data_IF_451127489144
#
_entry.id   IF_451127489144
#
_cell.length_a   1.000
_cell.length_b   1.000
_cell.length_c   1.000
_cell.angle_alpha   90.00
_cell.angle_beta   90.00
_cell.angle_gamma   90.00
#
_symmetry.space_group_name_H-M   'P 1'
#
loop_
_entity.id
_entity.type
_entity.pdbx_description
1 polymer ?
#
# COMPACT_ATOMS: atom_id res chain seq x y z
N UNK A 1 13.53 3.36 -9.53
CA UNK A 1 13.16 2.34 -8.38
C UNK A 1 11.47 2.34 -8.66
N UNK A 2 10.75 3.73 -8.52
CA UNK A 2 9.47 3.86 -8.72
C UNK A 2 8.81 3.30 -9.73
N UNK A 3 9.46 3.60 -11.06
CA UNK A 3 9.66 3.37 -12.41
C UNK A 3 9.26 1.67 -12.37
N UNK A 4 9.85 0.75 -11.48
CA UNK A 4 9.77 -0.72 -11.55
C UNK A 4 8.77 -1.08 -10.60
N UNK A 5 8.66 -0.25 -8.94
CA UNK A 5 7.57 -0.84 -9.06
C UNK A 5 6.25 -0.04 -9.65
N UNK A 6 5.47 0.49 -10.73
CA UNK A 6 4.86 0.99 -11.76
C UNK A 6 4.79 -0.39 -12.76
N UNK A 7 5.88 -0.66 -13.04
CA UNK A 7 5.98 -2.52 -14.20
C UNK A 7 5.06 -3.64 -12.94
N UNK A 8 6.42 -3.84 -11.86
CA UNK A 8 5.45 -4.37 -11.19
C UNK A 8 4.03 -4.51 -10.84
N UNK A 9 3.25 -3.39 -10.39
CA UNK A 9 2.07 -3.25 -10.84
C UNK A 9 1.59 -3.97 -11.71
N UNK A 10 1.63 -3.17 -13.09
CA UNK A 10 1.22 -3.61 -14.04
C UNK A 10 1.26 -5.37 -15.13
N UNK A 11 2.45 -5.98 -13.98
CA UNK A 11 2.45 -7.66 -13.90
C UNK A 11 1.79 -7.94 -13.22
N UNK A 12 1.49 -7.21 -11.85
CA UNK A 12 0.01 -7.78 -10.93
C UNK A 12 -1.19 -8.02 -11.47
N UNK A 13 -1.61 -7.45 -12.40
CA UNK A 13 -2.43 -6.98 -13.19
C UNK A 13 -3.11 -8.10 -13.74
N UNK A 14 -1.66 -9.07 -14.63
CA UNK A 14 -1.98 -10.30 -15.73
C UNK A 14 -2.20 -11.44 -14.39
N UNK A 15 -1.66 -11.20 -13.21
CA UNK A 15 -1.68 -12.57 -12.68
C UNK A 15 -3.08 -12.44 -11.80
N UNK A 16 -4.06 -11.32 -11.18
CA UNK A 16 -5.54 -10.45 -11.08
C UNK A 16 -6.18 -11.46 -11.95
N UNK A 17 -6.05 -11.33 -13.56
CA UNK A 17 -6.81 -11.70 -14.41
C UNK A 17 -7.30 -13.62 -14.07
N UNK A 18 -6.13 -13.83 -13.39
CA UNK A 18 -6.98 -15.47 -12.97
C UNK A 18 -6.69 -15.58 -11.12
N UNK A 19 -6.96 -14.56 -10.72
CA UNK A 19 -6.98 -14.53 -9.23
C UNK A 19 -7.75 -15.80 -8.40
N UNK A 20 -8.52 -16.57 -8.94
CA UNK A 20 -9.64 -17.58 -8.95
C UNK A 20 -8.65 -18.82 -8.28
N UNK A 21 -7.45 -18.79 -8.63
CA UNK A 21 -6.55 -20.06 -8.87
C UNK A 21 -5.75 -19.53 -7.69
N UNK A 22 -5.26 -20.51 -6.75
CA UNK A 22 -4.80 -20.56 -5.40
C UNK A 22 -3.07 -20.22 -5.87
N UNK A 23 -2.44 -20.54 -6.98
CA UNK A 23 -1.19 -20.44 -7.18
C UNK A 23 -1.06 -18.83 -7.78
N UNK A 24 -2.19 -18.40 -8.66
CA UNK A 24 -2.11 -17.03 -9.42
C UNK A 24 -2.30 -15.87 -7.68
N UNK A 25 -3.21 -16.34 -6.85
CA UNK A 25 -3.52 -15.46 -6.12
C UNK A 25 -2.03 -15.02 -5.39
N UNK A 26 -1.40 -16.35 -5.09
CA UNK A 26 -0.48 -16.29 -3.99
C UNK A 26 1.11 -15.62 -4.66
N UNK A 27 0.72 -15.67 -6.34
CA UNK A 27 1.91 -14.93 -7.01
C UNK A 27 1.64 -13.78 -7.22
N UNK A 28 0.45 -13.14 -7.20
CA UNK A 28 -0.25 -11.57 -7.76
C UNK A 28 -0.21 -10.88 -6.09
N UNK A 29 -0.01 -11.74 -4.77
CA UNK A 29 0.32 -11.20 -3.67
C UNK A 29 1.92 -11.08 -3.26
N UNK A 30 2.50 -12.21 -3.76
CA UNK A 30 3.78 -11.84 -4.09
C UNK A 30 4.37 -10.34 -4.75
N UNK A 31 3.78 -9.96 -5.77
CA UNK A 31 4.20 -9.33 -6.73
C UNK A 31 3.53 -8.15 -6.24
N UNK A 32 2.83 -8.22 -5.62
CA UNK A 32 2.29 -6.60 -4.86
C UNK A 32 3.09 -6.36 -3.62
N UNK A 33 3.82 -7.44 -2.70
CA UNK A 33 4.09 -7.27 -1.60
C UNK A 33 5.79 -6.47 -2.01
N UNK A 34 6.39 -6.75 -3.10
CA UNK A 34 7.96 -6.62 -3.49
C UNK A 34 7.48 -5.22 -4.11
N UNK A 35 6.32 -5.01 -4.93
CA UNK A 35 6.11 -3.58 -5.64
C UNK A 35 6.10 -2.55 -3.48
N UNK A 36 4.91 -2.94 -3.04
CA UNK A 36 5.22 -1.75 -1.99
C UNK A 36 6.63 -1.57 -0.78
N UNK A 37 6.83 -3.10 -0.97
CA UNK A 37 8.68 -2.68 -0.25
C UNK A 37 9.46 -1.79 -1.22
N UNK A 38 9.41 -1.88 -2.21
CA UNK A 38 10.35 -1.21 -3.51
C UNK A 38 9.71 0.38 -3.27
N UNK A 39 8.38 1.32 -3.11
CA UNK A 39 7.68 2.12 -2.45
C UNK A 39 8.57 2.48 -1.43
N UNK A 40 8.52 1.56 0.05
CA UNK A 40 9.34 1.83 1.01
C UNK A 40 10.45 2.34 0.99
N UNK A 41 11.38 1.11 0.38
CA UNK A 41 12.69 1.37 0.47
C UNK A 41 13.03 2.78 -0.15
N UNK A 42 12.01 3.08 -1.31
CA UNK A 42 12.02 4.27 -2.33
C UNK A 42 11.77 5.79 -1.59
N UNK A 43 10.85 5.15 -0.46
CA UNK A 43 10.54 6.89 0.39
C UNK A 43 11.67 6.76 1.49
N UNK A 44 11.71 5.45 2.20
CA UNK A 44 12.78 5.76 3.41
C UNK A 44 14.03 6.37 2.94
N UNK A 45 14.76 6.43 1.89
CA UNK A 45 16.20 6.69 1.87
C UNK A 45 16.04 8.06 1.81
N UNK A 46 15.05 8.90 1.59
CA UNK A 46 14.79 10.18 1.22
C UNK A 46 14.77 10.64 2.96
N UNK A 47 13.93 9.57 3.83
CA UNK A 47 13.74 10.46 5.16
C UNK A 47 14.65 10.03 6.35
N UNK A 48 15.47 9.60 5.64
CA UNK A 48 17.06 9.11 7.22
C UNK A 48 17.35 10.03 7.88
N UNK A 49 16.78 11.33 7.86
CA UNK A 49 17.20 12.70 8.92
C UNK A 49 16.64 13.06 10.08
N UNK A 50 15.48 12.65 9.78
CA UNK A 50 14.25 13.19 10.76
C UNK A 50 13.64 12.10 11.63
N UNK A 51 13.91 12.78 13.23
CA UNK A 51 12.83 12.01 14.14
C UNK A 51 11.87 11.97 14.11
N UNK A 52 11.07 10.71 14.43
CA UNK A 52 9.85 10.36 14.62
C UNK A 52 9.23 10.83 15.99
N UNK A 53 8.66 12.25 16.16
CA UNK A 53 7.71 12.60 17.35
C UNK A 53 7.33 11.39 17.90
N UNK A 54 6.86 11.45 19.47
CA UNK A 54 6.50 10.35 20.04
C UNK A 54 5.12 9.76 19.82
N UNK A 55 4.32 10.93 19.65
CA UNK A 55 2.65 10.74 19.52
C UNK A 55 2.35 9.76 18.14
N UNK A 56 3.48 9.98 17.50
CA UNK A 56 3.54 9.48 15.49
C UNK A 56 3.73 7.70 16.06
N UNK A 57 4.74 7.42 17.19
CA UNK A 57 5.19 6.00 17.64
C UNK A 57 3.90 5.59 17.92
N UNK A 58 3.12 5.82 19.07
CA UNK A 58 2.33 5.69 19.96
C UNK A 58 1.06 5.80 19.12
N UNK A 59 0.57 6.35 17.83
CA UNK A 59 -0.36 6.67 17.11
C UNK A 59 -0.08 4.94 16.14
N UNK A 60 1.55 4.66 15.24
CA UNK A 60 1.85 3.68 14.46
C UNK A 60 1.11 2.16 15.18
N UNK A 61 1.74 2.14 15.95
CA UNK A 61 1.62 0.98 17.32
C UNK A 61 -0.11 0.45 17.62
N UNK A 62 -0.81 1.79 18.00
CA UNK A 62 -2.66 1.83 17.96
C UNK A 62 -2.94 1.06 16.74
N UNK A 63 -2.53 1.92 15.30
CA UNK A 63 -3.33 1.36 14.36
C UNK A 63 -2.39 0.12 13.84
N UNK A 64 -1.06 -0.28 13.89
CA UNK A 64 -1.06 -1.59 13.78
C UNK A 64 -1.64 -2.74 14.61
N UNK A 65 -2.34 -2.68 15.57
CA UNK A 65 -2.83 -3.41 16.64
C UNK A 65 -4.18 -3.56 16.06
N UNK A 66 -4.85 -2.38 15.52
CA UNK A 66 -6.15 -2.30 14.89
C UNK A 66 -6.08 -3.30 13.91
N UNK A 67 -5.26 -2.56 12.90
CA UNK A 67 -5.15 -3.49 11.32
C UNK A 67 -5.27 -4.99 11.85
N UNK A 68 -4.25 -5.61 12.43
CA UNK A 68 -3.97 -7.12 12.91
C UNK A 68 -4.98 -8.00 13.20
N UNK A 69 -5.93 -6.97 14.16
CA UNK A 69 -7.32 -7.16 14.84
C UNK A 69 -8.41 -7.66 13.50
N UNK A 70 -8.12 -6.81 12.40
CA UNK A 70 -9.18 -6.43 11.37
C UNK A 70 -9.09 -7.85 10.79
N UNK A 71 -7.45 -7.97 10.27
CA UNK A 71 -7.52 -9.11 9.34
C UNK A 71 -7.38 -10.58 10.39
N UNK A 72 -7.70 -10.34 11.65
CA UNK A 72 -7.70 -11.84 12.03
C UNK A 72 -9.23 -12.15 12.23
N UNK A 73 -9.94 -10.65 12.62
CA UNK A 73 -11.55 -11.12 12.35
C UNK A 73 -12.10 -11.50 10.61
N UNK A 74 -11.34 -11.15 9.42
CA UNK A 74 -11.30 -11.41 8.19
C UNK A 74 -11.47 -12.74 7.86
N UNK A 75 -10.37 -13.22 8.63
CA UNK A 75 -9.22 -14.60 8.41
C UNK A 75 -10.57 -15.64 8.95
N UNK A 76 -11.22 -14.80 10.04
CA UNK A 76 -12.12 -15.69 10.93
C UNK A 76 -13.57 -16.14 9.88
N UNK A 77 -13.64 -15.23 9.17
CA UNK A 77 -14.94 -14.96 8.69
C UNK A 77 -14.77 -16.02 7.03
N UNK A 78 -13.33 -15.95 6.20
CA UNK A 78 -13.29 -17.17 5.35
C UNK A 78 -13.07 -18.43 6.13
N UNK A 79 -13.69 -19.28 4.93
CA UNK A 79 -14.22 -20.94 5.15
C UNK A 79 -12.61 -21.61 5.08
N UNK A 80 -12.02 -22.21 6.54
CA UNK A 80 -10.43 -22.47 6.53
C UNK A 80 -10.36 -23.63 5.57
N UNK A 81 -11.44 -24.25 5.51
CA UNK A 81 -11.58 -25.48 4.44
C UNK A 81 -11.05 -24.96 3.26
N UNK A 82 -11.31 -23.91 2.78
CA UNK A 82 -11.06 -23.60 1.24
C UNK A 82 -9.86 -22.67 1.02
N UNK A 83 -9.08 -22.42 2.30
CA UNK A 83 -7.50 -21.49 1.95
C UNK A 83 -6.65 -22.40 2.84
N UNK A 84 -5.80 -22.35 1.95
CA UNK A 84 -4.09 -23.03 2.14
C UNK A 84 -3.41 -21.95 3.52
N UNK A 85 -3.33 -23.01 4.41
CA UNK A 85 -2.16 -22.15 5.57
C UNK A 85 -1.25 -20.99 5.06
N UNK A 86 -0.46 -21.74 3.50
CA UNK A 86 0.75 -20.49 2.98
C UNK A 86 0.03 -19.31 2.66
N UNK A 87 -1.08 -19.12 2.37
CA UNK A 87 -2.20 -17.65 1.60
C UNK A 87 -2.66 -17.32 3.18
N UNK A 88 -2.90 -17.55 3.71
CA UNK A 88 -3.53 -17.09 5.40
C UNK A 88 -1.79 -16.62 5.81
N UNK A 89 -1.00 -16.91 5.82
CA UNK A 89 0.40 -16.37 6.16
C UNK A 89 1.02 -15.49 5.08
N UNK A 90 0.68 -15.33 3.95
CA UNK A 90 1.09 -14.35 3.04
C UNK A 90 -0.34 -12.96 3.14
N UNK A 91 -1.41 -13.55 3.88
CA UNK A 91 -2.57 -11.63 3.91
C UNK A 91 -1.73 -11.14 5.30
N UNK A 92 -0.88 -12.19 6.33
CA UNK A 92 -0.48 -11.06 7.49
C UNK A 92 0.31 -10.61 7.15
N UNK A 93 1.57 -11.40 6.09
CA UNK A 93 2.69 -10.33 5.96
C UNK A 93 2.42 -8.76 5.22
N UNK A 94 1.72 -9.58 3.74
CA UNK A 94 1.23 -7.95 3.04
C UNK A 94 0.62 -7.09 3.80
N UNK A 95 -0.53 -7.37 4.40
CA UNK A 95 -0.49 -6.45 5.54
C UNK A 95 0.32 -5.63 6.46
N UNK A 96 0.84 -6.68 6.82
CA UNK A 96 1.81 -5.84 7.86
C UNK A 96 3.23 -4.52 7.15
N UNK A 97 3.32 -4.60 5.42
CA UNK A 97 3.86 -4.27 4.47
C UNK A 97 2.93 -2.92 4.06
N UNK A 98 1.62 -3.40 3.89
CA UNK A 98 0.91 -2.12 3.54
C UNK A 98 0.95 -1.19 4.64
N UNK A 99 1.04 -1.16 5.70
CA UNK A 99 0.79 -0.72 7.20
C UNK A 99 2.03 0.18 7.27
N UNK A 100 3.01 -0.41 6.87
CA UNK A 100 4.19 0.07 6.71
C UNK A 100 4.45 0.89 5.74
N UNK A 101 4.20 1.32 4.57
CA UNK A 101 4.22 1.37 3.29
C UNK A 101 3.39 2.82 3.68
N UNK A 102 2.17 2.81 4.18
CA UNK A 102 1.46 3.96 4.49
C UNK A 102 1.81 4.76 5.74
N UNK A 103 2.36 4.46 6.41
CA UNK A 103 3.33 5.06 8.06
C UNK A 103 4.13 5.51 7.28
N UNK A 104 5.03 5.38 6.06
CA UNK A 104 5.99 5.93 5.74
C UNK A 104 6.20 6.92 4.54
N UNK A 105 4.98 6.56 3.92
CA UNK A 105 4.61 7.71 3.15
C UNK A 105 3.78 8.37 3.22
N UNK A 106 3.43 8.60 4.50
CA UNK A 106 2.42 9.60 5.59
C UNK A 106 3.21 9.99 6.02
N UNK A 107 4.38 9.89 6.96
CA UNK A 107 5.17 10.79 7.40
C UNK A 107 6.44 11.31 6.30
N UNK A 108 6.64 11.16 5.70
CA UNK A 108 7.14 11.88 4.63
C UNK A 108 6.28 12.55 3.91
N UNK A 109 4.82 12.63 3.77
CA UNK A 109 4.14 14.05 3.20
C UNK A 109 4.06 14.77 4.43
N UNK A 110 4.26 14.40 5.83
CA UNK A 110 4.14 15.07 7.06
C UNK A 110 5.40 16.03 6.99
N UNK A 111 6.28 15.31 6.72
CA UNK A 111 7.79 16.25 7.35
C UNK A 111 8.17 16.92 6.13
N UNK A 112 7.96 16.39 4.42
CA UNK A 112 8.32 17.68 3.64
C UNK A 112 7.41 18.34 3.08
N UNK A 113 5.99 18.66 3.52
CA UNK A 113 5.16 19.17 3.46
C UNK A 113 4.22 19.53 2.02
N UNK A 114 4.91 18.72 0.87
CA UNK A 114 5.51 18.54 -0.32
C UNK A 114 4.19 18.37 -1.38
N UNK A 115 3.68 18.89 -2.27
CA UNK A 115 2.79 18.41 -3.08
C UNK A 115 3.40 16.60 -3.67
N UNK A 116 4.53 16.77 -3.57
CA UNK A 116 5.18 15.72 -4.45
C UNK A 116 5.30 14.40 -3.04
N UNK A 117 5.29 14.91 -1.92
CA UNK A 117 5.21 13.98 -0.70
C UNK A 117 3.85 13.19 -0.14
N UNK A 118 2.86 14.47 -0.85
CA UNK A 118 1.72 13.98 -0.63
C UNK A 118 1.16 13.21 -1.78
N UNK A 119 1.54 13.25 -2.88
CA UNK A 119 0.76 12.04 -4.31
C UNK A 119 1.74 11.06 -4.07
N UNK A 120 2.80 10.34 -3.09
CA UNK A 120 2.91 9.32 -2.84
C UNK A 120 2.69 8.27 -1.47
N UNK A 121 1.95 9.44 -0.74
CA UNK A 121 1.20 9.12 0.43
C UNK A 121 -0.30 8.51 -0.07
N UNK A 122 -1.04 9.33 -0.72
CA UNK A 122 -2.04 8.79 -1.52
C UNK A 122 -1.89 7.65 -2.32
N UNK A 123 -1.34 8.03 -3.25
CA UNK A 123 -0.55 6.49 -4.05
C UNK A 123 -0.73 5.09 -3.08
N UNK A 124 0.11 5.23 -2.24
CA UNK A 124 0.49 4.13 -1.11
C UNK A 124 -1.26 3.89 -0.58
N UNK A 125 -1.58 4.84 -0.46
CA UNK A 125 -2.83 4.68 0.57
C UNK A 125 -4.37 4.31 -0.40
N UNK A 126 -4.20 5.00 -1.80
CA UNK A 126 -5.35 4.18 -2.69
C UNK A 126 -5.27 2.56 -3.22
N UNK A 127 -3.65 2.40 -3.16
CA UNK A 127 -3.10 0.96 -3.07
C UNK A 127 -3.91 -0.16 -2.01
N UNK A 128 -3.56 0.50 -0.95
CA UNK A 128 -3.83 -0.54 0.39
C UNK A 128 -5.33 -0.45 0.25
N UNK A 129 -5.97 0.77 0.05
CA UNK A 129 -7.57 0.70 0.16
C UNK A 129 -8.30 -0.60 -1.01
N UNK A 130 -7.61 -0.40 -2.25
CA UNK A 130 -7.69 -1.14 -3.61
C UNK A 130 -7.43 -2.59 -3.04
N UNK A 131 -6.21 -3.29 -2.51
CA UNK A 131 -6.44 -4.82 -2.26
C UNK A 131 -6.90 -4.77 -0.78
N UNK A 132 -7.55 -3.71 0.22
CA UNK A 132 -8.58 -4.36 0.71
C UNK A 132 -9.77 -4.72 0.34
N UNK A 133 -10.36 -3.76 -0.75
CA UNK A 133 -11.10 -4.19 -1.39
C UNK A 133 -11.07 -5.32 -2.44
N UNK A 134 -10.01 -5.48 -2.71
CA UNK A 134 -10.38 -7.02 -3.43
C UNK A 134 -10.79 -8.21 -2.68
N UNK A 135 -9.78 -8.16 -1.48
CA UNK A 135 -10.21 -9.13 -0.45
C UNK A 135 -11.28 -9.23 0.04
N UNK A 136 -12.24 -7.96 0.13
CA UNK A 136 -13.57 -8.33 0.40
C UNK A 136 -14.45 -8.58 -0.80
N UNK A 137 -14.10 -8.35 -1.99
CA UNK A 137 -14.78 -8.68 -2.95
C UNK A 137 -14.47 -10.17 -3.54
N UNK A 138 -13.64 -10.70 -3.23
CA UNK A 138 -12.55 -12.11 -3.87
C UNK A 138 -13.23 -13.31 -2.78
N UNK A 139 -13.11 -12.87 -1.59
CA UNK A 139 -13.18 -13.71 -0.66
C UNK A 139 -14.65 -13.78 0.34
N UNK A 140 -14.89 -12.67 0.32
CA UNK A 140 -16.25 -12.66 0.74
C UNK A 140 -17.35 -12.59 0.14
N UNK A 141 -17.25 -12.51 -1.11
CA UNK A 141 -18.07 -12.57 -2.19
C UNK A 141 -19.48 -11.32 -2.41
N UNK A 142 -18.43 -9.90 -1.86
CA UNK A 142 -19.64 -9.24 -1.95
C UNK A 142 -18.84 -8.27 -2.94
N UNK A 143 -19.81 -8.34 -4.14
CA UNK A 143 -19.60 -7.63 -5.17
C UNK A 143 -19.39 -6.37 -5.67
N UNK A 144 -20.04 -5.62 -4.59
CA UNK A 144 -20.00 -3.78 -4.57
C UNK A 144 -18.10 -3.30 -4.50
N UNK A 145 -17.58 -4.07 -3.69
CA UNK A 145 -16.37 -4.26 -3.59
C UNK A 145 -15.33 -4.31 -4.81
N UNK A 146 -15.38 -4.79 -5.62
CA UNK A 146 -14.85 -4.77 -7.03
C UNK A 146 -14.87 -3.55 -8.16
N UNK A 147 -15.60 -2.94 -7.91
CA UNK A 147 -15.81 -0.99 -8.21
C UNK A 147 -14.99 -0.21 -7.43
N UNK A 148 -15.22 -0.73 -6.05
CA UNK A 148 -14.41 0.37 -5.31
C UNK A 148 -12.40 0.04 -5.35
N UNK A 149 -12.04 -1.78 -5.60
CA UNK A 149 -11.17 -1.80 -5.64
C UNK A 149 -10.47 -1.18 -6.67
N UNK A 150 -10.98 -1.36 -8.22
CA UNK A 150 -11.00 -0.66 -9.28
C UNK A 150 -10.46 0.97 -9.47
N UNK A 151 -11.46 1.29 -8.75
CA UNK A 151 -11.33 3.07 -8.78
C UNK A 151 -10.43 2.97 -7.63
N UNK A 152 -10.20 2.93 -6.62
CA UNK A 152 -9.23 2.88 -5.86
C UNK A 152 -7.77 2.45 -6.49
N UNK A 153 -7.60 1.27 -7.49
CA UNK A 153 -6.50 1.14 -7.97
C UNK A 153 -6.24 2.49 -8.92
N UNK A 154 -7.39 2.74 -9.96
CA UNK A 154 -6.52 3.98 -10.88
C UNK A 154 -6.61 5.03 -10.15
N UNK A 155 -6.62 5.37 -8.76
CA UNK A 155 -6.52 7.09 -8.23
C UNK A 155 -4.94 6.12 -7.68
N UNK A 156 -4.69 5.22 -6.86
CA UNK A 156 -3.34 5.16 -6.75
C UNK A 156 -2.10 5.14 -8.20
N UNK A 157 -2.60 4.54 -9.17
CA UNK A 157 -2.09 4.67 -10.39
C UNK A 157 -1.52 6.34 -10.91
N UNK A 158 -2.88 6.68 -11.07
CA UNK A 158 -2.57 8.48 -11.30
C UNK A 158 -1.54 9.14 -10.42
N UNK A 159 -1.68 8.94 -8.85
CA UNK A 159 -1.03 9.64 -8.44
C UNK A 159 0.68 9.05 -8.67
N UNK A 160 0.77 7.97 -8.40
CA UNK A 160 1.74 7.05 -8.71
C UNK A 160 2.90 8.38 -10.00
N UNK A 161 2.19 8.08 -10.95
CA UNK A 161 2.69 8.76 -12.25
C UNK A 161 3.12 10.29 -11.79
N UNK A 162 1.96 10.77 -11.30
CA UNK A 162 2.26 11.97 -11.13
C UNK A 162 3.08 12.25 -10.28
N UNK A 163 3.68 12.24 -9.28
CA UNK A 163 4.75 11.98 -7.96
C UNK A 163 6.06 11.60 -9.17
N UNK A 164 6.12 10.62 -10.00
CA UNK A 164 7.23 10.14 -11.02
C UNK A 164 7.55 11.67 -11.69
N UNK A 165 6.42 12.26 -12.19
CA UNK A 165 6.81 13.26 -13.13
C UNK A 165 7.47 14.69 -12.69
N UNK A 166 8.62 15.02 -13.27
CA UNK A 166 9.70 15.47 -12.89
C UNK A 166 9.41 17.20 -12.85
N UNK A 167 8.07 17.30 -13.51
CA UNK A 167 7.22 18.34 -13.26
C UNK A 167 6.69 19.39 -11.83
N UNK A 168 6.53 18.30 -10.88
CA UNK A 168 6.69 18.49 -9.62
C UNK A 168 7.97 18.94 -9.30
N UNK A 169 8.69 19.78 -9.44
CA UNK A 169 10.11 20.03 -9.17
C UNK A 169 9.96 20.95 -8.25
N UNK A 170 10.45 20.64 -6.77
CA UNK A 170 11.33 21.64 -5.79
C UNK A 170 11.08 22.85 -5.38
N UNK A 171 9.51 23.44 -5.77
CA UNK A 171 9.11 24.63 -5.36
C UNK A 171 8.82 24.86 -3.74
N UNK A 172 8.84 23.52 -3.31
CA UNK A 172 8.47 23.49 -1.56
C UNK A 172 9.85 23.48 -0.63
N UNK A 173 11.05 22.66 -1.40
CA UNK A 173 12.16 22.85 -0.45
C UNK A 173 12.67 24.05 0.09
N UNK A 174 12.21 24.85 -1.00
CA UNK A 174 13.31 26.78 -0.69
C UNK A 174 12.35 27.10 0.58
N UNK A 175 10.84 26.94 0.58
CA UNK A 175 10.34 27.46 1.85
C UNK A 175 10.23 27.19 3.27
N UNK A 176 10.89 26.00 3.63
CA UNK A 176 11.49 25.78 4.81
C UNK A 176 12.90 25.45 5.19
N UNK A 177 13.59 26.52 4.76
CA UNK A 177 14.91 26.95 5.05
C UNK A 177 14.90 28.33 5.72
N UNK A 178 13.38 29.19 6.18
CA UNK A 178 13.34 30.43 6.74
C UNK A 178 12.52 29.96 7.97
N UNK A 179 12.33 28.94 8.63
CA UNK A 179 11.96 28.66 9.62
C UNK A 179 13.25 27.75 10.87
#
# INVERSE_FOLDING_TARGET
MITIAFVGIVVSDIFMLHYETTLYSNLYMLIKMLVYIIIIVGTLKKLFVVEVPAYLKVFSVLLFGLSMLLIHFMISYLDISQIDNSTVWLFYFIALIMLVGVFVTGYYSHVYGSRKAYCISVSMLSFVISDCAAFVAYYLNIEYFYYIERSMYLYGLFYLVHYVNKSIKEEDISLIREW
#
